data_IF_168626492381
#
_entry.id   IF_168626492381
#
_cell.length_a   1.000
_cell.length_b   1.000
_cell.length_c   1.000
_cell.angle_alpha   90.00
_cell.angle_beta   90.00
_cell.angle_gamma   90.00
#
_symmetry.space_group_name_H-M   'P 1'
#
loop_
_entity.id
_entity.type
_entity.pdbx_description
1 polymer ?
#
# COMPACT_ATOMS: atom_id res chain seq x y z
N UNK A 1 -2.76 12.65 -14.32
CA UNK A 1 -2.74 12.35 -15.76
C UNK A 1 -2.26 11.05 -16.05
N UNK A 2 -1.24 10.80 -15.01
CA UNK A 2 -0.49 9.58 -15.32
C UNK A 2 -1.47 7.97 -15.43
N UNK A 3 -1.99 7.93 -14.42
CA UNK A 3 -3.41 7.14 -14.34
C UNK A 3 -4.34 6.68 -15.66
N UNK A 4 -4.59 7.92 -16.10
CA UNK A 4 -5.70 8.37 -17.34
C UNK A 4 -5.46 7.12 -18.22
N UNK A 5 -3.29 7.52 -18.88
CA UNK A 5 -3.12 6.54 -20.11
C UNK A 5 -3.21 4.79 -19.58
N UNK A 6 -2.85 4.24 -18.14
CA UNK A 6 -3.10 3.54 -18.08
C UNK A 6 -4.06 2.62 -17.56
N UNK A 7 -5.68 3.63 -18.11
CA UNK A 7 -7.22 2.62 -17.84
C UNK A 7 -7.19 2.75 -19.49
N UNK A 8 -7.01 3.79 -20.73
CA UNK A 8 -6.98 3.77 -22.17
C UNK A 8 -6.11 2.39 -22.67
N UNK A 9 -4.98 2.02 -22.38
CA UNK A 9 -4.46 0.99 -23.01
C UNK A 9 -3.74 0.11 -22.43
N UNK A 10 -3.77 -1.25 -22.56
CA UNK A 10 -3.90 -3.05 -22.20
C UNK A 10 -2.25 -2.73 -21.62
N UNK A 11 -1.20 -2.06 -22.65
CA UNK A 11 0.19 -1.79 -22.47
C UNK A 11 0.88 -0.68 -21.46
N UNK A 12 0.62 -0.87 -19.99
CA UNK A 12 1.09 0.19 -18.94
C UNK A 12 2.20 -0.67 -18.29
N UNK A 13 2.16 -1.91 -18.10
CA UNK A 13 3.20 -2.85 -17.42
C UNK A 13 4.51 -2.48 -17.54
N UNK A 14 4.58 -2.05 -18.61
CA UNK A 14 6.34 -2.37 -19.69
C UNK A 14 6.92 -0.56 -19.04
N UNK A 15 5.92 0.58 -19.19
CA UNK A 15 6.51 1.66 -18.79
C UNK A 15 7.44 2.04 -17.50
N UNK A 16 8.84 2.14 -17.89
CA UNK A 16 10.09 2.12 -16.40
C UNK A 16 9.20 3.38 -15.47
N UNK A 17 8.51 4.53 -15.92
CA UNK A 17 7.77 5.32 -14.90
C UNK A 17 6.59 5.00 -13.90
N UNK A 18 5.88 3.94 -14.74
CA UNK A 18 4.71 2.97 -14.12
C UNK A 18 5.40 2.18 -13.21
N UNK A 19 6.25 1.33 -13.18
CA UNK A 19 7.00 0.74 -12.35
C UNK A 19 7.54 1.32 -10.88
N UNK A 20 8.10 2.79 -11.47
CA UNK A 20 9.00 3.49 -10.22
C UNK A 20 8.13 4.02 -9.17
N UNK A 21 6.65 4.64 -10.18
CA UNK A 21 5.33 4.88 -9.52
C UNK A 21 5.01 4.54 -8.31
N UNK A 22 4.84 2.52 -8.71
CA UNK A 22 4.16 2.30 -7.99
C UNK A 22 4.70 1.23 -6.96
N UNK A 23 6.49 1.22 -7.27
CA UNK A 23 6.96 1.11 -6.53
C UNK A 23 7.15 2.35 -4.96
N UNK A 24 7.30 3.44 -5.39
CA UNK A 24 7.13 4.39 -4.53
C UNK A 24 6.02 4.57 -3.97
N UNK A 25 4.72 4.46 -4.30
CA UNK A 25 3.65 4.52 -3.77
C UNK A 25 3.68 3.58 -2.49
N UNK A 26 3.76 1.97 -2.98
CA UNK A 26 4.09 0.94 -2.24
C UNK A 26 4.72 1.18 -0.66
N UNK A 27 6.35 1.80 -1.06
CA UNK A 27 7.10 2.25 -0.09
C UNK A 27 5.96 3.05 1.04
N UNK A 28 5.55 3.62 0.34
CA UNK A 28 4.35 4.70 1.21
C UNK A 28 3.55 4.04 2.15
N UNK A 29 2.85 2.83 1.16
CA UNK A 29 2.27 2.06 1.93
C UNK A 29 2.85 1.54 3.55
N UNK A 30 3.72 0.82 3.70
CA UNK A 30 4.79 0.15 4.14
C UNK A 30 5.13 1.19 5.40
N UNK A 31 5.04 2.76 5.19
CA UNK A 31 5.14 3.85 6.23
C UNK A 31 4.08 3.78 6.83
N UNK A 32 3.19 4.30 6.30
CA UNK A 32 1.61 4.43 6.57
C UNK A 32 0.68 3.19 7.53
N UNK A 33 1.77 1.92 7.00
CA UNK A 33 0.88 0.86 8.07
C UNK A 33 1.75 0.33 9.51
N UNK A 34 2.83 1.34 9.20
CA UNK A 34 3.46 0.43 10.56
C UNK A 34 4.57 -0.42 10.30
N UNK A 35 4.54 -0.43 9.26
CA UNK A 35 5.44 -2.12 8.89
C UNK A 35 6.87 -2.14 8.57
N UNK A 36 7.15 -3.22 8.80
CA UNK A 36 8.92 -3.76 8.59
C UNK A 36 9.16 -3.08 7.36
N UNK A 37 10.31 -2.14 6.67
CA UNK A 37 11.39 -1.69 7.58
C UNK A 37 11.18 -0.63 8.52
N UNK A 38 9.84 -0.32 8.17
CA UNK A 38 10.09 1.26 9.29
C UNK A 38 9.74 1.50 10.45
N UNK A 39 8.42 0.39 10.96
CA UNK A 39 8.20 0.74 12.17
C UNK A 39 7.62 -0.96 12.37
N UNK A 40 7.75 -1.57 13.55
CA UNK A 40 7.87 -2.66 13.64
C UNK A 40 6.41 -2.96 14.84
N UNK A 41 5.15 -3.41 14.19
CA UNK A 41 4.09 -3.37 15.51
C UNK A 41 3.94 -4.64 16.72
N UNK A 42 5.12 -5.34 16.92
CA UNK A 42 5.16 -6.49 17.60
C UNK A 42 6.23 -5.31 18.75
N UNK A 43 7.42 -4.72 18.96
CA UNK A 43 8.19 -3.58 19.45
C UNK A 43 7.24 -2.49 20.72
N UNK A 44 6.21 -3.46 21.26
CA UNK A 44 5.99 -2.33 22.58
C UNK A 44 6.23 -2.86 23.58
N UNK A 45 7.91 -2.63 24.41
CA UNK A 45 8.20 -2.78 24.97
C UNK A 45 8.32 -1.30 25.64
N UNK A 46 8.29 -0.84 27.13
CA UNK A 46 8.73 0.05 27.93
C UNK A 46 8.44 1.36 27.63
N UNK A 47 9.80 1.71 26.44
CA UNK A 47 9.75 3.11 25.90
C UNK A 47 9.24 3.47 24.52
N UNK A 48 8.66 2.79 23.75
CA UNK A 48 8.07 2.67 22.78
C UNK A 48 6.43 2.75 22.34
N UNK A 49 5.95 2.67 24.23
CA UNK A 49 4.82 2.36 23.95
C UNK A 49 3.66 3.71 24.21
N UNK A 50 3.95 4.63 23.63
CA UNK A 50 3.36 5.87 24.01
C UNK A 50 2.43 6.01 22.59
N UNK A 51 2.47 5.40 21.69
CA UNK A 51 1.55 4.69 20.09
C UNK A 51 0.46 4.23 20.92
N UNK A 52 1.25 3.10 21.61
CA UNK A 52 0.39 1.93 21.93
C UNK A 52 -0.27 2.29 23.05
N UNK A 53 0.12 3.00 23.88
CA UNK A 53 -0.60 3.20 25.43
C UNK A 53 -1.97 3.84 25.05
N UNK A 54 -2.07 4.61 23.76
CA UNK A 54 -3.18 5.34 23.43
C UNK A 54 -4.15 4.46 23.67
N UNK A 55 -4.05 3.39 22.93
CA UNK A 55 -4.97 2.09 23.04
C UNK A 55 -5.84 1.32 24.17
N UNK A 56 -4.76 1.57 25.16
CA UNK A 56 -4.61 0.56 26.29
C UNK A 56 -5.64 1.68 27.21
N UNK A 57 -6.38 3.14 27.04
CA UNK A 57 -7.56 3.36 27.85
C UNK A 57 -8.21 2.96 26.75
N UNK A 58 -8.37 2.45 26.06
CA UNK A 58 -9.91 2.06 25.74
C UNK A 58 -10.50 0.56 25.75
N UNK A 59 -11.05 -0.47 26.05
CA UNK A 59 -11.03 -1.45 26.68
C UNK A 59 -13.13 -2.22 25.92
N UNK A 60 -12.75 -3.32 25.72
CA UNK A 60 -13.60 -3.87 24.73
C UNK A 60 -14.36 -3.94 23.51
N UNK A 61 -15.70 -3.58 23.11
CA UNK A 61 -16.04 -2.87 21.66
C UNK A 61 -15.17 -1.23 21.21
N UNK A 62 -14.69 -0.32 22.07
CA UNK A 62 -13.94 0.13 21.18
C UNK A 62 -12.52 0.47 20.86
N UNK A 63 -11.84 -0.55 21.47
CA UNK A 63 -10.66 -1.00 21.07
C UNK A 63 -10.96 -1.50 19.70
N UNK A 64 -11.96 -2.88 19.54
CA UNK A 64 -12.30 -3.33 18.17
C UNK A 64 -12.74 -2.29 16.83
N UNK A 65 -13.47 -1.18 16.93
CA UNK A 65 -13.49 -0.41 16.37
C UNK A 65 -12.45 0.77 16.00
N UNK A 66 -11.19 0.98 17.12
CA UNK A 66 -9.83 1.62 16.57
C UNK A 66 -9.14 0.49 15.90
N UNK A 67 -8.92 -0.57 15.99
CA UNK A 67 -8.09 -1.67 15.10
C UNK A 67 -9.09 -1.69 14.03
N UNK A 68 -10.01 -2.15 13.89
CA UNK A 68 -10.72 -2.51 12.74
C UNK A 68 -10.89 -0.89 11.94
N UNK A 69 -10.80 0.52 12.60
CA UNK A 69 -10.60 1.54 11.30
C UNK A 69 -9.10 1.58 11.49
N UNK A 70 -8.09 1.27 11.73
CA UNK A 70 -6.69 0.40 10.95
C UNK A 70 -6.19 -0.55 10.12
N UNK A 71 -7.22 -1.42 10.53
CA UNK A 71 -7.22 -2.04 9.10
C UNK A 71 -8.29 -1.46 7.92
N UNK A 72 -9.00 -1.39 8.38
CA UNK A 72 -9.37 0.06 6.96
C UNK A 72 -9.20 0.97 6.20
N UNK A 73 -8.14 1.83 6.57
CA UNK A 73 -6.82 2.41 6.51
C UNK A 73 -6.36 2.21 5.13
N UNK A 74 -5.50 0.86 5.56
CA UNK A 74 -5.04 -0.16 5.17
C UNK A 74 -5.18 -0.81 4.25
N UNK A 75 -6.42 -1.28 4.06
CA UNK A 75 -7.41 -1.74 2.97
C UNK A 75 -8.33 -0.80 1.87
N UNK A 76 -8.09 0.20 2.18
CA UNK A 76 -8.47 1.27 0.98
C UNK A 76 -7.07 1.53 0.29
N UNK A 77 -6.03 1.93 1.21
CA UNK A 77 -5.09 2.32 0.30
C UNK A 77 -4.61 1.32 -0.53
N UNK A 78 -4.49 -0.18 -0.24
CA UNK A 78 -4.11 -1.41 -0.90
C UNK A 78 -4.70 -1.42 -1.79
N UNK A 79 -5.88 -1.33 -2.25
CA UNK A 79 -7.42 -1.29 -3.29
C UNK A 79 -6.87 -0.25 -4.24
N UNK A 80 -6.71 0.70 -3.56
CA UNK A 80 -5.89 1.94 -4.50
C UNK A 80 -4.88 1.67 -5.60
N UNK A 81 -4.24 1.18 -4.44
CA UNK A 81 -2.05 0.43 -5.12
C UNK A 81 -2.89 -0.11 -6.39
N UNK A 82 -3.60 -1.46 -6.34
CA UNK A 82 -3.73 -2.46 -6.95
C UNK A 82 -4.80 -1.89 -8.08
N UNK A 83 -5.48 -1.45 -8.34
CA UNK A 83 -6.77 -1.15 -9.27
C UNK A 83 -6.28 -0.44 -9.67
N UNK A 84 -5.48 1.35 -9.46
CA UNK A 84 -4.82 2.06 -10.09
C UNK A 84 -3.80 1.76 -10.85
N UNK A 85 -3.07 1.54 -9.75
CA UNK A 85 -1.40 1.17 -10.16
C UNK A 85 -0.79 0.09 -11.02
N UNK A 86 -1.24 -1.16 -10.10
CA UNK A 86 -0.29 -2.44 -10.61
C UNK A 86 -1.53 -3.09 -11.80
N UNK A 87 -2.81 -3.50 -11.77
CA UNK A 87 -3.75 -4.08 -12.16
C UNK A 87 -4.70 -3.84 -12.15
N UNK A 88 -5.43 -3.13 -13.07
CA UNK A 88 -6.23 -2.15 -13.44
C UNK A 88 -7.33 -3.68 -13.86
N UNK A 89 -7.28 -4.09 -14.77
CA UNK A 89 -8.68 -5.25 -15.15
C UNK A 89 -8.85 -6.52 -13.89
N UNK A 90 -9.91 -6.43 -14.13
CA UNK A 90 -10.64 -7.49 -12.68
C UNK A 90 -11.79 -6.63 -11.97
N UNK A 91 -12.22 -5.15 -12.67
CA UNK A 91 -13.94 -4.35 -11.90
C UNK A 91 -14.80 -4.98 -13.22
N UNK A 92 -15.91 -5.02 -12.42
CA UNK A 92 -17.13 -5.29 -13.34
C UNK A 92 -17.33 -3.81 -13.82
N UNK A 93 -17.89 -4.19 -14.93
CA UNK A 93 -18.33 -3.25 -16.12
C UNK A 93 -19.41 -3.31 -16.55
N UNK A 94 -20.50 -4.48 -16.26
CA UNK A 94 -21.87 -4.26 -16.13
C UNK A 94 -22.38 -5.01 -14.80
N UNK A 95 -23.64 -4.27 -14.64
CA UNK A 95 -24.63 -4.52 -13.12
C UNK A 95 -25.47 -6.18 -13.37
N UNK A 96 -24.50 -7.18 -13.55
CA UNK A 96 -24.59 -8.58 -13.48
C UNK A 96 -24.12 -9.01 -12.51
N UNK A 97 -25.02 -10.25 -12.15
CA UNK A 97 -24.45 -11.09 -10.74
C UNK A 97 -23.16 -11.43 -10.85
N UNK A 98 -23.23 -12.63 -12.13
CA UNK A 98 -21.57 -13.12 -12.64
C UNK A 98 -20.18 -12.17 -12.84
N UNK A 99 -20.56 -11.07 -13.22
CA UNK A 99 -19.22 -10.13 -13.24
C UNK A 99 -18.57 -9.71 -11.71
N UNK A 100 -19.99 -8.91 -10.91
CA UNK A 100 -20.10 -8.92 -9.88
C UNK A 100 -19.02 -9.59 -8.99
N UNK A 101 -19.19 -11.13 -9.09
CA UNK A 101 -18.49 -12.45 -8.42
C UNK A 101 -16.94 -12.43 -8.32
N UNK A 102 -16.60 -11.90 -10.03
CA UNK A 102 -15.71 -12.19 -10.52
C UNK A 102 -14.90 -11.00 -9.90
N UNK A 103 -15.49 -9.87 -9.67
CA UNK A 103 -14.69 -8.65 -9.42
C UNK A 103 -14.47 -9.12 -8.01
N UNK A 104 -14.97 -9.20 -6.96
CA UNK A 104 -14.72 -9.87 -5.50
C UNK A 104 -13.63 -10.90 -5.52
N UNK A 105 -13.95 -11.76 -6.16
CA UNK A 105 -12.62 -12.95 -6.09
C UNK A 105 -11.64 -12.47 -6.72
N UNK A 106 -11.45 -11.92 -8.15
CA UNK A 106 -10.47 -10.81 -8.69
C UNK A 106 -9.50 -10.04 -7.21
N UNK A 107 -10.58 -8.85 -6.58
CA UNK A 107 -10.26 -7.96 -5.32
C UNK A 107 -9.60 -9.10 -4.32
N UNK A 108 -10.12 -10.00 -3.63
CA UNK A 108 -9.75 -10.74 -3.21
C UNK A 108 -8.28 -11.55 -3.20
N UNK A 109 -8.35 -12.20 -4.23
CA UNK A 109 -6.76 -12.55 -4.67
C UNK A 109 -5.88 -11.73 -5.20
N UNK A 110 -6.08 -10.52 -5.16
CA UNK A 110 -5.10 -9.67 -5.79
C UNK A 110 -4.27 -9.02 -3.68
N UNK A 111 -5.60 -8.90 -2.80
CA UNK A 111 -5.44 -8.77 -1.48
C UNK A 111 -4.35 -9.70 -0.84
N UNK A 112 -4.99 -10.67 -1.19
CA UNK A 112 -3.91 -11.77 -0.77
C UNK A 112 -2.51 -11.91 -1.21
N UNK A 113 -2.16 -11.71 -2.41
CA UNK A 113 -1.09 -11.70 -3.02
C UNK A 113 0.02 -10.49 -2.89
N UNK A 114 -0.79 -9.24 -2.37
CA UNK A 114 -0.16 -8.03 -1.87
C UNK A 114 0.01 -8.31 -0.20
N UNK A 115 -0.61 -9.17 0.47
CA UNK A 115 -0.59 -9.41 1.61
C UNK A 115 0.57 -10.13 1.82
N UNK A 116 0.94 -11.81 1.10
CA UNK A 116 1.80 -12.33 1.25
C UNK A 116 3.90 -11.63 0.88
N UNK A 117 3.43 -10.32 -0.14
CA UNK A 117 4.14 -9.88 -0.51
C UNK A 117 4.83 -8.95 0.58
N UNK A 118 3.52 -8.27 1.16
CA UNK A 118 4.31 -7.73 2.53
C UNK A 118 4.48 -8.36 3.91
N UNK A 119 4.34 -9.65 4.11
CA UNK A 119 4.72 -10.30 4.89
C UNK A 119 6.14 -11.34 4.62
N UNK A 120 6.67 -10.97 3.14
CA UNK A 120 7.98 -11.92 2.22
C UNK A 120 8.58 -10.48 2.76
N UNK A 121 8.82 -8.89 2.85
CA UNK A 121 8.97 -7.78 2.90
C UNK A 121 9.60 -8.09 4.46
N UNK A 122 8.38 -8.40 5.38
CA UNK A 122 9.07 -8.18 7.18
C UNK A 122 9.73 -8.94 7.46
N UNK A 123 9.73 -9.98 6.85
CA UNK A 123 10.44 -11.42 7.03
C UNK A 123 11.64 -11.48 6.27
N UNK A 124 11.85 -10.60 5.56
CA UNK A 124 13.09 -10.74 4.70
C UNK A 124 14.11 -9.60 5.44
N UNK A 125 13.41 -8.02 5.49
CA UNK A 125 14.41 -6.91 6.37
C UNK A 125 14.45 -6.69 7.54
N UNK A 126 14.85 -5.96 8.57
CA UNK A 126 15.56 -5.51 9.72
C UNK A 126 14.46 -4.45 9.70
N UNK A 127 14.02 -3.89 10.76
CA UNK A 127 13.50 -2.81 11.30
C UNK A 127 14.73 -1.77 11.26
N UNK A 128 14.59 -0.41 10.40
CA UNK A 128 15.42 0.73 10.41
C UNK A 128 15.45 1.47 11.73
N UNK A 129 16.85 2.42 11.79
CA UNK A 129 16.83 3.13 13.01
C UNK A 129 15.48 4.45 12.55
N UNK A 130 14.92 4.99 13.29
CA UNK A 130 14.28 5.54 13.70
C UNK A 130 14.87 7.22 12.54
N UNK A 131 15.82 7.58 12.80
CA UNK A 131 16.62 8.46 12.00
C UNK A 131 16.80 8.62 10.83
N UNK A 132 16.69 7.16 10.47
CA UNK A 132 16.47 6.69 8.68
C UNK A 132 15.12 6.64 8.14
N UNK A 133 14.42 6.62 8.93
CA UNK A 133 13.13 7.09 8.08
C UNK A 133 12.40 8.01 7.59
N UNK A 134 12.73 9.49 7.53
CA UNK A 134 12.89 10.54 6.84
C UNK A 134 13.78 9.91 5.51
N UNK A 135 15.13 9.33 5.47
CA UNK A 135 15.64 9.16 4.37
C UNK A 135 14.75 8.17 3.48
N UNK A 136 14.19 6.88 3.65
CA UNK A 136 12.84 5.86 3.63
C UNK A 136 11.75 6.74 2.71
N UNK A 137 11.34 7.82 3.51
CA UNK A 137 10.20 8.52 3.06
C UNK A 137 10.58 9.30 1.76
N UNK A 138 11.88 10.05 1.99
CA UNK A 138 12.48 10.80 1.27
C UNK A 138 12.83 10.04 -0.30
N UNK A 139 13.72 8.55 -0.37
CA UNK A 139 13.89 7.69 -1.13
C UNK A 139 12.37 7.65 -2.20
N UNK A 140 11.11 7.27 -1.34
CA UNK A 140 9.98 7.42 -1.71
C UNK A 140 9.48 8.39 -2.64
N UNK A 141 9.21 9.70 -2.35
CA UNK A 141 9.28 11.20 -2.87
C UNK A 141 10.30 11.32 -4.02
N UNK A 142 11.73 10.84 -4.14
CA UNK A 142 12.57 10.67 -5.26
C UNK A 142 11.86 10.12 -6.68
N UNK A 143 11.97 9.03 -6.11
CA UNK A 143 11.22 7.97 -7.20
C UNK A 143 10.00 8.47 -7.66
N UNK A 144 9.31 9.30 -7.40
CA UNK A 144 7.84 9.68 -7.46
C UNK A 144 7.89 10.72 -8.31
N UNK A 145 9.15 11.40 -8.22
CA UNK A 145 9.25 12.74 -9.09
C UNK A 145 10.01 12.12 -9.90
N UNK A 146 10.99 11.07 -10.17
CA UNK A 146 11.57 10.59 -11.18
C UNK A 146 10.22 10.09 -11.85
N UNK A 147 9.62 9.69 -11.51
CA UNK A 147 8.55 8.98 -12.46
C UNK A 147 7.92 9.77 -13.07
N UNK A 148 7.71 10.82 -12.89
CA UNK A 148 6.76 12.45 -13.03
C UNK A 148 7.94 12.29 -14.49
N UNK A 149 8.99 13.11 -13.67
CA UNK A 149 10.15 13.84 -14.87
C UNK A 149 10.36 12.81 -16.14
N UNK A 150 10.56 10.87 -16.24
CA UNK A 150 10.49 10.30 -17.18
C UNK A 150 9.39 10.00 -17.91
N UNK A 151 7.98 10.06 -17.03
CA UNK A 151 6.78 9.99 -17.99
C UNK A 151 6.67 11.60 -18.95
N UNK A 152 6.98 12.49 -18.40
CA UNK A 152 7.16 13.96 -19.09
C UNK A 152 8.01 14.42 -20.13
N UNK A 153 8.99 13.16 -19.92
CA UNK A 153 10.21 12.92 -21.58
C UNK A 153 9.58 11.81 -22.47
N UNK A 154 8.99 11.06 -21.38
CA UNK A 154 7.89 10.30 -22.96
C UNK A 154 7.06 10.63 -23.71
N UNK A 155 7.10 11.87 -23.60
CA UNK A 155 5.50 12.60 -24.40
C UNK A 155 6.48 13.56 -25.82
#
# INVERSE_FOLDING_TARGET
>A
FIVNKALFTLTPIVAPSHALIAAAFFMVILAEAGRIPVDNPATQQELSMIEGSRLFEFSGSDQALLEWGGWMKLFVILIVWLNVLVFPPGLATAIAPIPILIAIVSLAAKMLGAAVLIVAIESALAKIRILRVPEFLGASFVLSVLALVLFSLGQ
#
